data_IF_452505911148
#
_entry.id   IF_452505911148
#
_cell.length_a   1.000
_cell.length_b   1.000
_cell.length_c   1.000
_cell.angle_alpha   90.00
_cell.angle_beta   90.00
_cell.angle_gamma   90.00
#
_symmetry.space_group_name_H-M   'P 1'
#
loop_
_entity.id
_entity.type
_entity.pdbx_description
1 polymer ?
#
# COMPACT_ATOMS: atom_id res chain seq x y z
N UNK A 1 18.52 20.36 -9.10
CA UNK A 1 19.39 18.94 -8.77
C UNK A 1 19.02 18.43 -7.86
N UNK A 2 18.78 18.89 -5.75
CA UNK A 2 18.62 17.81 -5.15
C UNK A 2 17.24 17.68 -5.61
N UNK A 3 16.12 18.24 -5.36
CA UNK A 3 14.95 18.18 -6.04
C UNK A 3 14.32 17.55 -7.52
N UNK A 4 15.23 17.52 -7.85
CA UNK A 4 14.64 16.46 -9.28
C UNK A 4 15.45 15.66 -8.96
N UNK A 5 16.70 15.09 -8.64
CA UNK A 5 17.16 13.65 -7.80
C UNK A 5 16.02 13.31 -6.80
N UNK A 6 15.51 13.78 -6.08
CA UNK A 6 14.29 13.21 -5.20
C UNK A 6 12.79 13.21 -6.06
N UNK A 7 12.48 13.66 -6.85
CA UNK A 7 11.16 14.11 -7.84
C UNK A 7 11.48 13.07 -8.47
N UNK A 8 12.67 12.42 -9.52
CA UNK A 8 12.93 11.52 -10.35
C UNK A 8 13.05 9.70 -9.58
N UNK A 9 13.32 9.95 -8.44
CA UNK A 9 13.80 8.45 -7.02
C UNK A 9 12.20 8.21 -6.85
N UNK A 10 11.03 9.00 -6.74
CA UNK A 10 9.70 9.06 -6.13
C UNK A 10 9.37 8.53 -7.41
N UNK A 11 9.26 8.88 -8.38
CA UNK A 11 8.43 8.83 -9.62
C UNK A 11 9.13 7.48 -10.50
N UNK A 12 10.54 6.96 -9.63
CA UNK A 12 10.77 5.17 -10.10
C UNK A 12 10.34 4.55 -9.35
N UNK A 13 9.80 4.85 -8.01
CA UNK A 13 9.35 4.12 -6.48
C UNK A 13 7.96 3.86 -7.20
N UNK A 14 7.40 5.23 -7.54
CA UNK A 14 5.84 4.63 -8.42
C UNK A 14 5.74 3.54 -9.09
N UNK A 15 6.99 2.93 -9.77
CA UNK A 15 6.88 1.89 -11.32
C UNK A 15 6.79 0.35 -10.28
N UNK A 16 7.20 0.25 -9.30
CA UNK A 16 7.41 -0.91 -8.51
C UNK A 16 6.76 -1.01 -7.14
N UNK A 17 6.01 -0.07 -6.92
CA UNK A 17 5.06 -0.74 -5.45
C UNK A 17 3.79 -1.13 -6.19
N UNK A 18 3.30 -1.97 -5.34
CA UNK A 18 1.56 -2.14 -5.21
C UNK A 18 0.88 -1.16 -4.93
N UNK A 19 -0.24 -1.11 -5.61
CA UNK A 19 -1.26 -0.34 -5.32
C UNK A 19 -1.28 -0.49 -3.93
N UNK A 20 -1.61 -0.97 -2.84
CA UNK A 20 -1.14 -0.93 -1.31
C UNK A 20 0.33 -0.26 -1.00
N UNK A 21 1.19 -0.06 -1.39
CA UNK A 21 2.35 0.36 -1.22
C UNK A 21 2.38 1.92 -1.49
N UNK A 22 2.08 2.21 -2.98
CA UNK A 22 1.41 3.31 -3.20
C UNK A 22 0.75 4.01 -1.90
N UNK A 23 -0.38 3.58 -1.16
CA UNK A 23 -0.84 4.41 -0.56
C UNK A 23 -1.10 4.05 0.40
N UNK A 24 -0.18 3.06 1.02
CA UNK A 24 0.88 3.27 2.49
C UNK A 24 2.08 4.90 2.25
N UNK A 25 2.63 4.79 1.33
CA UNK A 25 3.70 5.69 0.72
C UNK A 25 3.02 7.30 0.85
N UNK A 26 1.78 7.25 0.20
CA UNK A 26 1.06 8.82 0.61
C UNK A 26 0.66 9.13 1.54
N UNK A 27 0.29 8.54 2.67
CA UNK A 27 0.16 8.35 3.71
C UNK A 27 1.27 8.15 4.77
N UNK A 28 2.24 8.12 4.32
CA UNK A 28 3.72 8.47 5.29
C UNK A 28 3.38 7.18 6.00
N UNK A 29 2.93 6.35 5.80
CA UNK A 29 2.68 5.15 6.84
C UNK A 29 3.86 4.63 7.76
N UNK A 30 3.73 4.11 8.89
CA UNK A 30 4.83 3.87 9.67
C UNK A 30 4.63 2.03 10.02
N UNK A 31 5.34 1.34 9.05
CA UNK A 31 5.15 0.01 8.71
C UNK A 31 5.14 -0.73 10.32
N UNK A 32 6.70 0.02 11.21
CA UNK A 32 6.40 -0.89 12.65
C UNK A 32 5.60 -0.71 13.44
N UNK A 33 4.80 0.83 13.27
CA UNK A 33 3.51 0.65 14.19
C UNK A 33 2.48 -0.12 13.67
N UNK A 34 2.08 -0.05 12.35
CA UNK A 34 1.18 -0.76 11.73
C UNK A 34 1.03 -2.70 11.97
N UNK A 35 2.44 -2.78 12.50
CA UNK A 35 2.88 -4.43 12.54
C UNK A 35 2.22 -5.01 13.73
N UNK A 36 2.90 -3.93 14.87
CA UNK A 36 2.51 -3.74 16.26
C UNK A 36 1.09 -3.94 16.48
N UNK A 37 0.16 -3.26 16.33
CA UNK A 37 -1.47 -2.81 16.30
C UNK A 37 -2.11 -3.98 15.33
N UNK A 38 -1.65 -4.65 14.51
CA UNK A 38 -2.17 -5.35 13.69
C UNK A 38 -1.60 -7.15 14.00
N UNK A 39 -0.25 -7.61 14.06
CA UNK A 39 -0.07 -8.65 14.29
C UNK A 39 0.76 -8.98 13.15
N UNK A 40 0.76 -8.27 12.13
CA UNK A 40 1.37 -8.65 10.61
C UNK A 40 2.56 -8.08 10.46
N UNK A 41 3.73 -8.97 10.29
CA UNK A 41 4.51 -8.51 10.16
C UNK A 41 5.32 -7.78 9.27
N UNK A 42 6.53 -7.44 9.77
CA UNK A 42 6.89 -5.76 9.19
C UNK A 42 7.37 -6.35 7.59
N UNK A 43 8.02 -7.91 7.78
CA UNK A 43 8.39 -8.23 6.38
C UNK A 43 7.04 -8.09 5.44
N UNK A 44 6.20 -8.82 6.17
CA UNK A 44 4.59 -9.14 5.01
C UNK A 44 4.38 -8.16 4.64
N UNK A 45 4.20 -7.00 5.42
CA UNK A 45 4.24 -5.84 4.84
C UNK A 45 4.82 -4.86 3.64
N UNK A 46 5.99 -5.37 4.19
CA UNK A 46 6.73 -4.72 2.95
C UNK A 46 6.30 -5.36 1.96
N UNK A 47 7.25 -6.75 1.80
CA UNK A 47 6.00 -7.78 0.38
C UNK A 47 5.10 -7.02 -0.07
N UNK A 48 3.73 -6.71 1.02
CA UNK A 48 2.54 -6.11 0.50
C UNK A 48 2.67 -5.28 -0.68
N UNK A 49 4.00 -4.11 -0.31
CA UNK A 49 4.48 -2.79 -0.81
C UNK A 49 5.12 -2.94 -1.77
N UNK A 50 5.97 -3.70 -2.14
CA UNK A 50 6.48 -3.58 -3.23
C UNK A 50 6.54 -5.14 -4.10
N UNK A 51 6.19 -6.40 -3.81
CA UNK A 51 6.30 -7.52 -4.61
C UNK A 51 4.83 -7.22 -5.35
N UNK A 52 4.76 -6.93 -6.62
CA UNK A 52 3.59 -6.93 -7.58
C UNK A 52 2.53 -8.73 -7.38
N UNK A 53 3.12 -9.48 -7.32
CA UNK A 53 2.94 -10.82 -7.09
C UNK A 53 2.14 -11.58 -5.37
N UNK A 54 2.03 -10.89 -4.62
CA UNK A 54 1.93 -10.84 -3.13
C UNK A 54 0.47 -10.19 -3.40
N UNK A 55 -0.20 -11.67 -3.17
CA UNK A 55 -1.54 -10.85 -2.72
C UNK A 55 -1.68 -10.00 -1.56
N UNK A 56 -3.13 -9.25 -1.25
CA UNK A 56 -3.43 -8.51 -0.20
C UNK A 56 -4.78 -9.43 0.22
N UNK A 57 -4.52 -10.02 1.48
CA UNK A 57 -5.96 -10.38 1.79
C UNK A 57 -6.84 -9.70 2.61
N UNK A 58 -7.76 -9.71 2.28
CA UNK A 58 -8.92 -8.75 3.16
C UNK A 58 -9.04 -8.51 4.72
N UNK A 59 -8.65 -9.90 5.08
CA UNK A 59 -8.03 -9.80 6.52
C UNK A 59 -6.85 -8.63 7.17
N UNK A 60 -5.87 -8.61 6.10
CA UNK A 60 -4.63 -7.74 6.03
C UNK A 60 -5.16 -6.20 5.88
N UNK A 61 -5.76 -6.13 4.95
CA UNK A 61 -6.35 -5.05 4.29
C UNK A 61 -7.41 -4.35 5.61
N UNK A 62 -8.53 -4.95 5.93
CA UNK A 62 -9.06 -4.18 7.27
C UNK A 62 -8.39 -4.31 8.50
N UNK A 63 -7.44 -5.25 8.63
CA UNK A 63 -6.55 -4.90 9.81
C UNK A 63 -5.96 -3.54 9.50
N UNK A 64 -4.76 -3.64 9.12
CA UNK A 64 -4.36 -2.13 8.23
C UNK A 64 -5.01 -0.94 8.52
N UNK A 65 -5.86 -0.98 7.85
CA UNK A 65 -7.36 0.11 7.91
C UNK A 65 -7.71 0.46 9.09
N UNK A 66 -7.88 -0.39 9.95
CA UNK A 66 -8.05 -0.81 11.75
C UNK A 66 -7.21 0.71 12.27
N UNK A 67 -5.69 0.03 12.25
CA UNK A 67 -4.19 0.11 12.72
C UNK A 67 -4.08 1.95 11.80
N UNK A 68 -4.21 2.40 11.27
CA UNK A 68 -4.58 3.48 10.36
C UNK A 68 -5.59 4.36 11.24
N UNK A 69 -6.53 3.91 11.83
CA UNK A 69 -7.81 5.14 12.17
C UNK A 69 -8.45 5.49 10.77
N UNK A 70 -8.47 4.80 9.40
CA UNK A 70 -9.50 4.94 8.51
C UNK A 70 -10.48 3.71 8.07
N UNK A 71 -11.67 4.20 7.31
CA UNK A 71 -12.27 3.10 6.63
C UNK A 71 -11.70 2.51 6.01
N UNK A 72 -12.16 1.07 6.09
CA UNK A 72 -11.82 -0.22 5.20
C UNK A 72 -12.02 0.03 3.55
N UNK A 73 -13.31 0.87 3.24
CA UNK A 73 -13.94 1.09 2.14
C UNK A 73 -12.60 1.80 1.50
N UNK A 74 -11.87 2.86 1.75
CA UNK A 74 -11.16 3.91 1.35
C UNK A 74 -9.93 3.08 0.82
N UNK A 75 -9.42 2.15 1.70
CA UNK A 75 -8.18 1.10 1.53
C UNK A 75 -8.27 0.44 0.06
N UNK A 76 -10.07 -0.29 -0.14
CA UNK A 76 -10.20 -1.22 -0.71
C UNK A 76 -10.33 -0.22 -2.33
N UNK A 77 -11.00 0.73 -1.94
CA UNK A 77 -11.77 1.64 -3.52
C UNK A 77 -10.06 1.82 -3.95
N UNK A 78 -9.15 2.27 -3.16
CA UNK A 78 -7.56 2.70 -3.66
C UNK A 78 -6.93 1.62 -4.54
N UNK A 79 -7.40 0.55 -4.05
CA UNK A 79 -6.28 -0.53 -4.15
C UNK A 79 -7.06 -0.96 -5.43
N UNK A 80 -8.42 -1.14 -5.55
CA UNK A 80 -9.40 -1.58 -6.93
C UNK A 80 -9.47 -1.01 -7.66
N UNK A 81 -9.29 0.54 -7.65
CA UNK A 81 -9.72 1.63 -8.51
C UNK A 81 -9.65 1.37 -10.19
N UNK A 82 -8.97 0.83 -10.71
CA UNK A 82 -8.54 0.46 -12.13
C UNK A 82 -9.05 -1.08 -12.46
N UNK A 83 -9.48 -1.53 -11.08
CA UNK A 83 -10.22 -2.94 -11.69
C UNK A 83 -11.97 -2.82 -12.78
N UNK A 84 -12.20 -3.22 -13.69
CA UNK A 84 -13.84 -2.78 -14.22
C UNK A 84 -13.66 -4.29 -15.04
N UNK A 85 -14.99 -4.31 -15.26
CA UNK A 85 -15.34 -5.62 -15.77
C UNK A 85 -14.93 -5.59 -17.48
N UNK A 86 -14.60 -6.89 -18.15
CA UNK A 86 -14.37 -7.22 -19.45
C UNK A 86 -15.75 -6.29 -20.17
N UNK A 87 -15.55 -5.53 -21.39
CA UNK A 87 -16.50 -5.61 -22.04
C UNK A 87 -17.92 -6.50 -23.04
N UNK A 88 -18.87 -7.12 -22.79
CA UNK A 88 -19.46 -7.91 -23.25
C UNK A 88 -19.37 -7.75 -25.20
#
# INVERSE_FOLDING_TARGET
>A
MLLDIFRKKTALQKETLTRLGLFLAKKSVNKADVARKTGISTYRLSQLSINLKSQLRVDELYLIALALEIDPSEVLEFVCKDLSLPKK
#
